data_IF_177058187020
#
_entry.id   IF_177058187020
#
_cell.length_a   1.000
_cell.length_b   1.000
_cell.length_c   1.000
_cell.angle_alpha   90.00
_cell.angle_beta   90.00
_cell.angle_gamma   90.00
#
_symmetry.space_group_name_H-M   'P 1'
#
loop_
_entity.id
_entity.type
_entity.pdbx_description
1 polymer ?
#
# COMPACT_ATOMS: atom_id res chain seq x y z
N UNK A 1 -1.49 15.86 78.70
CA UNK A 1 -0.70 14.73 79.09
C UNK A 1 -0.30 13.59 78.58
N UNK A 2 1.30 13.48 77.71
CA UNK A 2 1.51 12.17 77.18
C UNK A 2 0.53 11.60 76.31
N UNK A 3 1.00 11.55 74.70
CA UNK A 3 2.09 10.59 74.15
C UNK A 3 1.44 9.26 74.13
N UNK A 4 1.33 8.19 72.67
CA UNK A 4 2.07 7.81 71.86
C UNK A 4 1.06 7.17 71.08
N UNK A 5 1.60 7.56 70.24
CA UNK A 5 1.93 6.51 68.50
C UNK A 5 2.65 4.59 69.26
N UNK A 6 1.79 4.33 68.14
CA UNK A 6 1.98 2.75 67.82
C UNK A 6 1.33 2.19 66.59
N UNK A 7 1.85 2.29 65.51
CA UNK A 7 1.32 1.17 64.10
C UNK A 7 0.54 -0.10 64.99
N UNK A 8 0.07 -1.12 64.52
CA UNK A 8 0.54 -1.90 63.46
C UNK A 8 -1.10 -2.16 62.19
N UNK A 9 -0.76 -2.47 60.75
CA UNK A 9 -1.58 -3.22 59.70
C UNK A 9 -1.30 -5.14 60.28
N UNK A 10 -2.80 -5.52 59.76
CA UNK A 10 -2.35 -6.19 59.03
C UNK A 10 -4.30 -6.73 58.11
N UNK A 11 -4.21 -6.49 56.73
CA UNK A 11 -5.71 -7.37 55.97
C UNK A 11 -5.42 -7.12 54.46
N UNK A 12 -4.30 -7.51 54.46
CA UNK A 12 -3.97 -7.33 52.59
C UNK A 12 -3.87 -8.95 52.97
N UNK A 13 -5.33 -9.67 52.62
CA UNK A 13 -5.63 -11.13 52.59
C UNK A 13 -5.77 -11.25 50.84
N UNK A 14 -4.97 -11.47 49.97
CA UNK A 14 -5.39 -12.71 48.34
C UNK A 14 -6.31 -12.07 47.76
N UNK A 15 -5.65 -11.24 46.78
CA UNK A 15 -6.13 -11.44 45.42
C UNK A 15 -4.97 -11.76 44.50
N UNK A 16 -4.33 -13.28 44.50
CA UNK A 16 -3.64 -13.65 44.11
C UNK A 16 -3.43 -14.75 43.46
N UNK A 17 -5.05 -14.64 42.66
CA UNK A 17 -5.17 -16.18 41.53
C UNK A 17 -6.51 -15.15 40.38
N UNK A 18 -6.20 -14.97 39.33
CA UNK A 18 -5.08 -16.06 38.38
C UNK A 18 -4.27 -15.53 37.03
N UNK A 19 -2.92 -15.07 37.54
CA UNK A 19 -2.76 -14.13 36.33
C UNK A 19 -1.51 -15.95 35.82
N UNK A 20 -2.55 -16.78 35.13
CA UNK A 20 -2.09 -18.13 34.77
C UNK A 20 -2.90 -18.08 33.94
N UNK A 21 -2.33 -17.88 32.29
CA UNK A 21 -3.41 -18.72 31.55
C UNK A 21 -4.00 -17.83 30.30
N UNK A 22 -3.34 -16.13 30.00
CA UNK A 22 -3.45 -15.30 29.15
C UNK A 22 -1.72 -15.37 28.47
N UNK A 23 -1.62 -15.97 28.26
CA UNK A 23 0.37 -16.10 27.35
C UNK A 23 -0.90 -15.53 25.91
N UNK A 24 -0.80 -14.24 25.89
CA UNK A 24 -1.11 -13.90 24.48
C UNK A 24 0.01 -14.59 23.95
N UNK A 25 0.17 -15.78 22.94
CA UNK A 25 0.49 -15.85 22.14
C UNK A 25 0.77 -14.58 20.99
N UNK A 26 1.80 -13.76 21.17
CA UNK A 26 1.81 -12.51 20.18
C UNK A 26 1.73 -13.16 18.87
N UNK A 27 0.37 -13.20 18.34
CA UNK A 27 0.51 -13.83 17.32
C UNK A 27 1.01 -13.23 16.06
N UNK A 28 2.59 -14.28 15.71
CA UNK A 28 2.99 -13.90 15.08
C UNK A 28 2.11 -13.51 13.67
N UNK A 29 2.06 -12.17 13.42
CA UNK A 29 1.48 -11.63 12.09
C UNK A 29 1.83 -12.12 10.96
N UNK A 30 1.62 -12.33 9.65
CA UNK A 30 1.90 -12.60 8.22
C UNK A 30 1.28 -11.18 7.59
N UNK A 31 2.86 -10.31 7.31
CA UNK A 31 2.02 -9.47 5.67
C UNK A 31 2.70 -9.49 4.74
N UNK A 32 1.98 -9.29 3.94
CA UNK A 32 2.35 -9.79 2.28
C UNK A 32 2.38 -8.46 1.36
N UNK A 33 3.30 -8.09 1.44
CA UNK A 33 3.18 -7.15 0.54
C UNK A 33 2.59 -6.87 -0.88
N UNK A 34 1.79 -5.80 -1.15
CA UNK A 34 1.33 -5.13 -2.37
C UNK A 34 2.70 -4.81 -3.25
N UNK A 35 2.70 -5.52 -4.61
CA UNK A 35 3.54 -5.32 -5.53
C UNK A 35 3.01 -5.12 -7.33
N UNK A 36 4.00 -4.37 -8.10
CA UNK A 36 3.52 -4.03 -9.63
C UNK A 36 4.72 -4.90 -10.30
N UNK A 37 4.05 -5.47 -11.87
CA UNK A 37 5.14 -6.22 -12.16
C UNK A 37 4.42 -5.37 -13.72
N UNK A 38 5.22 -6.01 -14.68
CA UNK A 38 4.91 -5.63 -16.17
C UNK A 38 4.61 -7.87 -16.74
N UNK A 39 3.78 -7.88 -17.61
CA UNK A 39 4.08 -8.68 -17.55
C UNK A 39 5.49 -9.59 -18.52
N UNK A 40 5.70 -10.90 -18.19
CA UNK A 40 6.88 -12.03 -19.18
C UNK A 40 8.10 -11.45 -17.87
N UNK A 41 8.22 -10.25 -17.12
CA UNK A 41 9.41 -9.65 -16.11
C UNK A 41 8.91 -10.44 -15.09
N UNK A 42 10.17 -10.35 -14.21
CA UNK A 42 10.47 -11.15 -13.59
C UNK A 42 10.40 -10.03 -12.06
N UNK A 43 9.25 -10.84 -11.20
CA UNK A 43 9.27 -9.63 -9.99
C UNK A 43 9.70 -10.51 -8.59
N UNK A 44 9.90 -9.82 -7.64
CA UNK A 44 10.26 -10.62 -6.31
C UNK A 44 9.09 -9.84 -5.49
N UNK A 45 8.19 -11.09 -4.86
CA UNK A 45 7.19 -10.86 -3.45
C UNK A 45 7.77 -11.16 -2.68
N UNK A 46 7.28 -10.12 -1.90
CA UNK A 46 7.43 -10.21 -0.31
C UNK A 46 6.75 -10.19 0.76
N UNK A 47 6.85 -11.21 1.64
CA UNK A 47 6.27 -11.79 3.05
C UNK A 47 7.10 -10.96 4.21
N UNK A 48 6.57 -10.69 4.91
CA UNK A 48 7.07 -10.33 6.20
C UNK A 48 6.16 -11.42 7.64
N UNK A 49 6.43 -11.58 8.61
CA UNK A 49 6.22 -12.70 9.83
C UNK A 49 7.02 -11.92 10.86
N UNK A 50 6.24 -11.70 11.79
CA UNK A 50 6.21 -11.21 12.81
C UNK A 50 5.10 -10.38 13.79
N UNK A 51 5.22 -9.96 14.97
CA UNK A 51 4.46 -8.59 15.65
C UNK A 51 4.74 -7.59 15.13
N UNK A 52 3.82 -6.16 15.55
CA UNK A 52 4.13 -5.25 15.75
C UNK A 52 5.40 -4.52 15.68
N UNK A 53 6.05 -5.23 16.95
CA UNK A 53 7.41 -5.02 17.68
C UNK A 53 8.18 -5.60 17.88
N UNK A 54 8.10 -7.01 16.82
CA UNK A 54 9.24 -8.11 17.03
C UNK A 54 8.88 -9.17 15.69
N UNK A 55 10.25 -9.08 14.67
CA UNK A 55 10.60 -9.83 13.20
C UNK A 55 10.25 -11.58 14.13
N UNK A 56 9.58 -12.45 13.59
CA UNK A 56 9.46 -13.89 13.54
C UNK A 56 10.49 -14.14 12.77
N UNK A 57 11.42 -14.27 12.61
CA UNK A 57 12.96 -15.14 11.59
C UNK A 57 12.90 -16.52 11.60
N UNK A 58 12.98 -17.25 10.26
CA UNK A 58 13.37 -18.52 10.33
C UNK A 58 11.83 -19.37 10.04
N UNK A 59 10.92 -18.85 9.75
CA UNK A 59 9.46 -19.25 9.49
C UNK A 59 9.45 -19.77 8.28
N UNK A 60 8.59 -21.00 8.29
CA UNK A 60 8.34 -22.08 7.00
C UNK A 60 7.00 -21.25 6.15
N UNK A 61 6.64 -20.36 5.44
CA UNK A 61 5.61 -20.19 4.38
C UNK A 61 4.98 -19.86 3.30
N UNK A 62 3.64 -21.06 3.74
CA UNK A 62 2.92 -21.11 2.56
C UNK A 62 2.58 -19.90 1.94
N UNK A 63 3.27 -19.31 0.26
CA UNK A 63 2.54 -18.44 -0.29
C UNK A 63 1.92 -18.85 -1.40
N UNK A 64 0.87 -18.31 -1.57
CA UNK A 64 0.13 -18.74 -2.81
C UNK A 64 -0.47 -17.85 -3.89
N UNK A 65 -0.15 -17.89 -4.88
CA UNK A 65 -0.47 -16.83 -5.88
C UNK A 65 -1.84 -17.07 -6.66
N UNK A 66 -2.89 -16.39 -7.01
CA UNK A 66 -3.98 -16.88 -7.51
C UNK A 66 -3.99 -17.86 -8.63
N UNK A 67 -4.21 -18.11 -8.63
CA UNK A 67 -4.16 -19.59 -10.26
C UNK A 67 -2.86 -20.49 -10.05
N UNK A 68 -2.73 -19.83 -9.35
CA UNK A 68 -0.55 -21.15 -9.11
C UNK A 68 -0.70 -22.30 -8.22
N UNK A 69 -0.04 -22.71 -8.12
CA UNK A 69 0.21 -23.97 -7.08
C UNK A 69 1.04 -23.52 -5.76
N UNK A 70 0.59 -23.50 -4.69
CA UNK A 70 1.44 -22.89 -3.34
C UNK A 70 2.95 -23.04 -3.87
N UNK A 71 3.58 -22.09 -2.84
CA UNK A 71 4.90 -22.48 -2.66
C UNK A 71 5.45 -21.68 -1.10
N UNK A 72 6.24 -22.81 -0.98
CA UNK A 72 7.04 -23.01 0.54
C UNK A 72 8.49 -22.06 0.29
N UNK A 73 9.02 -21.01 1.30
CA UNK A 73 9.58 -20.04 1.60
C UNK A 73 9.87 -19.75 3.02
N UNK A 74 11.26 -19.62 2.80
CA UNK A 74 11.63 -19.47 4.59
C UNK A 74 12.18 -17.96 4.47
N UNK A 75 11.15 -17.71 5.76
CA UNK A 75 11.96 -15.82 5.62
C UNK A 75 13.31 -16.15 7.12
N UNK A 76 14.26 -14.88 6.46
CA UNK A 76 15.38 -14.68 7.43
C UNK A 76 15.48 -14.43 8.41
N UNK A 77 16.54 -14.50 9.66
CA UNK A 77 15.99 -13.57 10.74
C UNK A 77 15.72 -12.21 11.07
N UNK A 78 15.41 -11.75 9.89
CA UNK A 78 14.91 -10.30 9.92
C UNK A 78 13.22 -10.44 9.61
N UNK A 79 12.77 -12.03 9.63
CA UNK A 79 11.75 -12.40 9.64
C UNK A 79 11.03 -12.03 7.92
N UNK A 80 11.63 -11.42 7.46
CA UNK A 80 11.39 -11.24 5.73
C UNK A 80 11.90 -12.54 4.80
N UNK A 81 10.62 -13.07 4.37
CA UNK A 81 10.63 -13.86 3.00
C UNK A 81 10.34 -13.28 1.45
N UNK A 82 11.36 -13.75 0.53
CA UNK A 82 11.08 -13.78 -0.80
C UNK A 82 10.82 -14.60 -2.05
N UNK A 83 10.00 -14.47 -2.77
CA UNK A 83 9.94 -15.27 -4.09
C UNK A 83 9.71 -14.49 -5.30
N UNK A 84 10.72 -15.37 -5.98
CA UNK A 84 10.78 -14.33 -7.21
C UNK A 84 9.74 -14.93 -8.05
N UNK A 85 8.32 -14.57 -8.80
CA UNK A 85 7.93 -14.69 -9.95
C UNK A 85 7.66 -14.21 -10.90
N UNK A 86 7.32 -14.68 -12.30
CA UNK A 86 7.31 -14.09 -14.07
C UNK A 86 5.78 -14.20 -14.28
N UNK A 87 4.85 -13.02 -13.86
CA UNK A 87 3.58 -13.29 -14.47
C UNK A 87 3.62 -13.34 -15.93
N UNK A 88 2.94 -14.45 -16.22
CA UNK A 88 2.59 -14.24 -18.01
C UNK A 88 1.70 -12.79 -18.61
N UNK A 89 0.51 -12.63 -18.08
CA UNK A 89 -0.48 -11.83 -18.43
C UNK A 89 -0.94 -10.83 -17.60
N UNK A 90 -0.99 -9.55 -18.09
CA UNK A 90 -1.54 -8.66 -17.56
C UNK A 90 -3.19 -8.72 -16.26
N UNK A 91 -3.37 -8.24 -15.46
CA UNK A 91 -4.23 -8.64 -14.61
C UNK A 91 -3.95 -8.03 -12.98
N UNK A 92 -4.95 -8.07 -12.39
CA UNK A 92 -4.73 -8.35 -10.92
C UNK A 92 -4.45 -9.76 -10.27
N UNK A 93 -3.38 -10.26 -9.28
CA UNK A 93 -3.63 -11.56 -9.13
C UNK A 93 -3.69 -11.24 -7.32
N UNK A 94 -4.47 -12.01 -6.66
CA UNK A 94 -4.60 -12.08 -5.33
C UNK A 94 -3.19 -12.74 -5.11
N UNK A 95 -2.88 -12.42 -3.77
CA UNK A 95 -1.53 -13.04 -2.69
C UNK A 95 -1.80 -13.44 -1.88
N UNK A 96 -1.73 -14.45 -1.12
CA UNK A 96 -2.36 -15.07 0.26
C UNK A 96 -1.04 -16.20 0.50
N UNK A 97 -0.60 -15.75 2.19
CA UNK A 97 0.41 -16.28 2.51
C UNK A 97 -0.16 -16.96 4.37
N UNK A 98 0.24 -18.08 4.58
CA UNK A 98 0.18 -18.87 5.59
C UNK A 98 1.47 -19.20 6.28
N UNK A 99 1.73 -19.33 7.91
CA UNK A 99 2.43 -19.89 8.70
C UNK A 99 1.97 -19.92 9.87
N UNK A 100 1.54 -21.57 10.29
CA UNK A 100 0.81 -22.03 11.30
C UNK A 100 -0.70 -21.70 11.22
N UNK A 101 -0.63 -20.80 12.03
CA UNK A 101 -2.36 -20.15 12.02
C UNK A 101 -2.24 -19.20 11.78
N UNK A 102 -1.13 -18.40 11.31
CA UNK A 102 -1.43 -16.97 11.36
C UNK A 102 -1.56 -17.44 9.43
N UNK A 103 -2.17 -15.89 9.12
CA UNK A 103 -2.69 -15.68 7.47
C UNK A 103 -2.07 -13.76 7.23
N UNK A 104 -2.00 -13.80 5.93
CA UNK A 104 -1.74 -12.42 5.23
C UNK A 104 -2.30 -13.02 4.21
N UNK A 105 -2.22 -11.32 3.08
CA UNK A 105 -2.42 -10.92 1.91
C UNK A 105 -2.44 -10.05 1.24
N UNK A 106 -2.27 -9.71 0.25
CA UNK A 106 -2.01 -8.94 -0.82
C UNK A 106 -2.21 -8.97 -1.84
N UNK A 107 -1.98 -8.19 -3.37
CA UNK A 107 -2.39 -8.04 -4.45
C UNK A 107 -0.74 -7.77 -5.34
N UNK A 108 -0.80 -8.47 -5.87
CA UNK A 108 -0.01 -8.20 -7.51
C UNK A 108 -0.77 -7.06 -9.00
N UNK A 109 -0.40 -5.83 -8.79
CA UNK A 109 -1.08 -5.75 -10.10
C UNK A 109 0.34 -5.92 -11.66
N UNK A 110 -0.34 -6.77 -12.64
CA UNK A 110 0.61 -6.89 -13.55
C UNK A 110 -0.02 -5.81 -14.33
N UNK A 111 0.85 -5.22 -15.25
CA UNK A 111 0.87 -4.51 -16.13
C UNK A 111 0.77 -4.68 -17.61
N UNK A 112 0.73 -4.48 -18.80
CA UNK A 112 1.59 -4.42 -19.91
C UNK A 112 2.34 -3.99 -20.30
N UNK A 113 3.06 -4.38 -21.25
CA UNK A 113 4.59 -3.56 -21.39
C UNK A 113 3.99 -2.16 -21.80
N UNK A 114 4.51 -1.15 -21.29
CA UNK A 114 3.91 0.22 -21.67
C UNK A 114 2.73 1.00 -21.46
N UNK A 115 2.19 0.11 -20.48
CA UNK A 115 1.01 0.46 -19.75
C UNK A 115 1.59 1.82 -18.59
N UNK A 116 0.65 2.38 -19.09
CA UNK A 116 1.08 3.83 -17.55
C UNK A 116 0.40 3.16 -16.65
N UNK A 117 0.86 4.28 -15.39
CA UNK A 117 -0.17 3.70 -14.16
C UNK A 117 -0.53 5.41 -13.56
N UNK A 118 -0.89 5.68 -12.56
CA UNK A 118 -1.37 6.75 -11.72
C UNK A 118 -0.54 6.51 -10.43
N UNK A 119 -0.04 7.11 -9.85
CA UNK A 119 0.31 7.49 -8.82
C UNK A 119 -0.20 7.85 -7.63
N UNK A 120 -0.94 7.51 -6.89
CA UNK A 120 -2.41 8.50 -5.83
C UNK A 120 -1.53 8.62 -4.20
N UNK A 121 -1.31 9.70 -3.45
CA UNK A 121 -1.10 9.36 -2.14
C UNK A 121 -2.81 8.93 -1.65
N UNK A 122 -2.30 7.94 -0.75
CA UNK A 122 -4.01 7.55 -0.45
C UNK A 122 -4.12 8.76 0.99
N UNK A 123 -3.28 9.11 1.72
CA UNK A 123 -4.07 10.47 2.52
C UNK A 123 -4.28 11.40 1.96
N UNK A 124 -4.44 11.77 0.53
CA UNK A 124 -5.59 12.53 0.05
C UNK A 124 -6.76 11.93 -0.62
N UNK A 125 -6.97 10.51 -0.77
CA UNK A 125 -8.16 9.78 -0.58
C UNK A 125 -8.61 9.98 0.94
N UNK A 126 -8.02 9.81 2.06
CA UNK A 126 -8.76 9.79 3.15
C UNK A 126 -9.10 11.43 3.29
N UNK A 127 -8.12 12.26 2.93
CA UNK A 127 -8.88 13.64 3.42
C UNK A 127 -10.02 14.03 1.94
N UNK A 128 -10.21 13.21 1.48
CA UNK A 128 -11.94 13.67 0.45
C UNK A 128 -13.12 13.58 1.23
N UNK A 129 -12.91 11.78 2.42
CA UNK A 129 -13.97 11.87 3.29
C UNK A 129 -14.24 12.58 4.29
N UNK A 130 -13.60 13.70 4.77
CA UNK A 130 -13.48 14.72 5.00
C UNK A 130 -14.19 15.84 4.48
N UNK A 131 -14.50 15.99 3.53
CA UNK A 131 -14.84 17.30 2.74
C UNK A 131 -16.81 16.90 2.20
N UNK A 132 -17.44 17.95 2.51
CA UNK A 132 -18.82 17.16 1.48
C UNK A 132 -18.37 16.99 0.02
N UNK A 133 -19.19 16.39 -0.15
CA UNK A 133 -19.81 15.91 -1.64
C UNK A 133 -18.10 15.55 -2.66
N UNK A 134 -16.77 15.71 -1.78
CA UNK A 134 -16.15 15.06 -2.61
C UNK A 134 -15.50 13.31 -2.08
N UNK A 135 -16.04 13.02 -1.64
CA UNK A 135 -15.88 11.37 -0.83
C UNK A 135 -16.67 10.30 -2.23
N UNK A 136 -17.79 10.86 -2.71
CA UNK A 136 -18.46 10.70 -4.17
C UNK A 136 -17.72 10.87 -5.13
N UNK A 137 -17.17 11.99 -5.05
CA UNK A 137 -16.30 13.10 -6.91
C UNK A 137 -14.69 11.77 -6.81
N UNK A 138 -14.45 11.67 -5.14
CA UNK A 138 -13.03 11.22 -5.78
C UNK A 138 -13.30 8.99 -6.15
N UNK A 139 -14.82 8.79 -5.58
CA UNK A 139 -14.59 7.54 -5.96
C UNK A 139 -14.88 7.31 -7.71
N UNK A 140 -16.19 8.60 -8.08
CA UNK A 140 -15.83 8.72 -9.42
C UNK A 140 -14.54 8.95 -10.44
N UNK A 141 -13.80 9.55 -10.41
CA UNK A 141 -12.25 9.89 -10.38
C UNK A 141 -11.42 8.58 -10.57
N UNK A 142 -11.48 7.99 -9.17
CA UNK A 142 -10.54 7.09 -9.12
C UNK A 142 -11.28 5.82 -10.13
N UNK A 143 -12.35 5.61 -10.35
CA UNK A 143 -13.31 4.45 -11.37
C UNK A 143 -12.85 5.05 -13.13
N UNK A 144 -13.09 6.20 -13.22
CA UNK A 144 -12.71 6.99 -14.51
C UNK A 144 -11.44 6.81 -14.49
N UNK A 145 -10.56 6.88 -13.60
CA UNK A 145 -8.95 6.36 -13.62
C UNK A 145 -8.20 5.21 -14.07
N UNK A 146 -9.31 4.96 -12.95
CA UNK A 146 -8.99 2.85 -13.66
C UNK A 146 -9.33 2.40 -14.69
N UNK A 147 -9.84 3.07 -15.90
CA UNK A 147 -10.30 2.66 -16.88
C UNK A 147 -9.46 2.43 -17.92
N UNK A 148 -8.29 3.59 -17.81
CA UNK A 148 -7.31 3.90 -18.71
C UNK A 148 -6.49 3.74 -17.93
N UNK A 149 -6.07 3.33 -16.67
CA UNK A 149 -4.48 3.38 -15.94
C UNK A 149 -4.16 2.11 -14.92
N UNK A 150 -3.75 1.63 -14.55
CA UNK A 150 -3.27 1.12 -13.36
C UNK A 150 -2.80 2.09 -11.93
N UNK A 151 -3.40 1.77 -11.27
CA UNK A 151 -3.45 2.72 -10.32
C UNK A 151 -2.42 1.85 -8.79
N UNK A 152 -1.65 2.89 -8.67
CA UNK A 152 -0.71 2.90 -7.19
C UNK A 152 -1.04 3.70 -6.17
N UNK A 153 -1.64 3.44 -5.41
CA UNK A 153 -1.71 4.02 -4.13
C UNK A 153 -0.61 4.27 -3.63
N UNK A 154 -0.27 5.41 -2.82
CA UNK A 154 1.07 5.35 -1.72
C UNK A 154 0.79 5.59 -0.26
N UNK A 155 1.11 4.39 0.67
CA UNK A 155 0.93 4.82 1.84
C UNK A 155 2.22 5.37 2.89
N UNK A 156 1.78 6.59 3.47
CA UNK A 156 2.91 6.65 4.66
C UNK A 156 2.88 5.87 5.75
N UNK A 157 1.72 5.87 6.40
CA UNK A 157 1.63 5.12 7.79
C UNK A 157 1.10 3.20 7.25
N UNK A 158 0.95 2.62 8.42
CA UNK A 158 0.05 1.90 8.57
C UNK A 158 -1.41 2.15 8.32
N UNK A 159 -1.83 1.54 6.77
CA UNK A 159 -2.99 2.31 6.44
C UNK A 159 -3.27 1.31 5.28
N UNK A 160 -2.49 0.54 5.26
CA UNK A 160 -2.04 -1.03 3.57
C UNK A 160 -3.71 -1.62 4.16
N UNK A 161 -3.74 -2.14 5.19
CA UNK A 161 -5.60 -2.91 4.93
C UNK A 161 -6.46 -1.88 4.40
N UNK A 162 -6.41 -0.86 5.14
CA UNK A 162 -7.68 0.60 5.41
C UNK A 162 -7.70 0.69 3.30
N UNK A 163 -6.39 0.93 2.75
CA UNK A 163 -6.69 1.28 1.69
C UNK A 163 -7.01 0.29 0.68
N UNK A 164 -6.76 -1.17 0.90
CA UNK A 164 -7.02 -2.39 0.54
C UNK A 164 -8.81 -2.87 0.58
N UNK A 165 -9.24 -2.33 1.56
CA UNK A 165 -10.86 -2.45 2.33
C UNK A 165 -11.28 -1.72 1.05
N UNK A 166 -10.80 -0.20 0.82
CA UNK A 166 -11.50 0.60 0.18
C UNK A 166 -11.15 0.44 -1.47
N UNK A 167 -10.43 -0.02 -2.10
CA UNK A 167 -9.97 -0.18 -3.60
C UNK A 167 -11.24 -1.62 -3.66
N UNK A 168 -11.53 -2.24 -2.66
CA UNK A 168 -12.52 -3.22 -2.77
C UNK A 168 -13.34 -3.05 -2.97
N UNK A 169 -14.36 -2.44 -1.49
CA UNK A 169 -15.66 -1.31 -1.25
C UNK A 169 -15.70 -0.66 -2.85
N UNK A 170 -14.91 -0.15 -3.74
CA UNK A 170 -15.07 1.06 -4.83
C UNK A 170 -14.83 0.00 -5.88
N UNK A 171 -14.75 -1.09 -5.86
CA UNK A 171 -14.68 -1.54 -6.95
C UNK A 171 -13.45 -1.46 -8.39
N UNK A 172 -11.97 -1.29 -7.70
CA UNK A 172 -10.84 -0.64 -7.99
C UNK A 172 -10.53 -1.81 -8.70
N UNK A 173 -10.78 -2.57 -9.26
CA UNK A 173 -9.93 -4.22 -9.98
C UNK A 173 -8.51 -4.23 -10.84
N UNK A 174 -8.00 -2.57 -10.78
CA UNK A 174 -6.60 -2.42 -11.14
C UNK A 174 -5.66 -1.45 -9.98
N UNK A 175 -5.83 -1.56 -9.24
CA UNK A 175 -5.72 -1.14 -7.60
C UNK A 175 -4.31 -1.50 -6.87
N UNK A 176 -3.59 -1.07 -6.63
CA UNK A 176 -2.46 -1.71 -5.44
C UNK A 176 -2.17 -0.48 -4.46
N UNK A 177 -1.65 -1.09 -3.45
CA UNK A 177 -1.26 0.09 -2.17
C UNK A 177 0.40 -0.31 -1.69
N UNK A 178 1.22 0.69 -2.16
CA UNK A 178 2.03 0.57 -1.96
C UNK A 178 2.96 1.26 -0.22
N UNK A 179 3.69 0.95 0.22
CA UNK A 179 4.80 1.31 0.88
C UNK A 179 5.42 2.89 0.78
N UNK A 180 5.39 3.85 0.83
CA UNK A 180 5.76 5.34 0.55
C UNK A 180 7.10 5.01 0.80
N UNK A 181 8.26 5.35 -0.21
CA UNK A 181 10.02 5.60 0.54
C UNK A 181 10.18 6.04 -0.38
N UNK A 182 9.42 7.89 -0.33
CA UNK A 182 10.23 8.86 -1.11
C UNK A 182 10.10 8.53 -2.82
N UNK A 183 11.04 9.38 -3.35
CA UNK A 183 11.02 9.35 -4.67
C UNK A 183 11.75 7.61 -5.15
N UNK A 184 12.06 6.35 -4.13
CA UNK A 184 12.55 5.71 -4.58
C UNK A 184 11.67 4.52 -5.03
N UNK A 185 10.52 4.75 -4.50
CA UNK A 185 9.18 3.95 -4.85
C UNK A 185 9.25 4.30 -6.32
N UNK A 186 9.10 5.64 -6.98
CA UNK A 186 8.79 6.16 -8.05
C UNK A 186 9.86 5.35 -8.87
N UNK A 187 11.10 5.82 -8.35
CA UNK A 187 11.97 4.91 -9.50
C UNK A 187 12.23 3.70 -9.35
N UNK A 188 11.46 3.26 -8.80
CA UNK A 188 11.82 1.73 -9.01
C UNK A 188 10.23 1.36 -10.02
N UNK A 189 9.12 1.75 -9.82
CA UNK A 189 8.14 1.70 -11.05
C UNK A 189 9.16 2.10 -12.66
N UNK A 190 9.93 3.19 -12.41
CA UNK A 190 10.27 3.51 -13.85
C UNK A 190 11.37 2.35 -14.40
N UNK A 191 12.31 1.74 -13.25
CA UNK A 191 13.21 0.69 -13.37
C UNK A 191 12.58 -0.21 -13.66
N UNK A 192 11.57 -0.75 -13.59
CA UNK A 192 10.42 -1.46 -14.03
C UNK A 192 9.67 -1.77 -15.10
N UNK A 193 10.45 -0.29 -16.29
CA UNK A 193 9.90 0.17 -17.62
C UNK A 193 8.35 0.65 -17.17
N UNK A 194 7.77 1.09 -15.77
CA UNK A 194 6.38 1.46 -15.81
C UNK A 194 5.80 2.84 -15.91
N UNK A 195 5.78 3.39 -16.72
CA UNK A 195 5.24 5.23 -17.28
C UNK A 195 4.41 5.45 -16.39
N UNK A 196 4.99 6.52 -16.08
CA UNK A 196 4.28 6.93 -14.61
C UNK A 196 3.45 8.49 -14.90
N UNK A 197 2.31 8.22 -15.66
CA UNK A 197 1.02 9.24 -16.02
C UNK A 197 0.96 10.59 -15.76
N UNK A 198 0.56 10.61 -14.04
CA UNK A 198 0.45 11.06 -13.53
C UNK A 198 0.79 10.51 -11.77
N UNK A 199 1.45 11.94 -10.78
CA UNK A 199 1.14 11.62 -9.59
C UNK A 199 0.55 12.70 -9.16
N UNK A 200 -0.57 11.87 -8.03
CA UNK A 200 -1.61 12.85 -7.37
C UNK A 200 -1.46 12.73 -6.08
N UNK A 201 -1.23 13.81 -5.31
CA UNK A 201 -1.70 13.82 -3.37
C UNK A 201 -0.46 15.08 -3.26
N UNK A 202 -0.32 15.21 -1.87
CA UNK A 202 0.69 16.30 -1.05
C UNK A 202 2.07 16.70 -2.02
N UNK A 203 2.73 18.50 -1.62
CA UNK A 203 3.28 18.06 -1.94
C UNK A 203 4.95 17.42 -1.92
N UNK A 204 4.63 16.97 -1.39
CA UNK A 204 6.08 15.43 -1.15
C UNK A 204 5.76 14.52 -2.00
N UNK A 205 4.65 14.13 -2.54
CA UNK A 205 4.26 12.87 -3.98
C UNK A 205 4.91 13.94 -4.59
N UNK A 206 4.21 15.16 -5.09
CA UNK A 206 4.32 15.84 -5.80
C UNK A 206 6.00 16.11 -6.89
N UNK A 207 6.95 16.49 -5.35
CA UNK A 207 7.69 16.98 -5.35
C UNK A 207 9.04 15.65 -5.84
N UNK A 208 8.22 14.82 -5.09
CA UNK A 208 9.26 13.40 -5.43
C UNK A 208 8.61 12.96 -7.10
N UNK A 209 7.92 12.93 -7.97
CA UNK A 209 7.63 12.84 -9.32
C UNK A 209 8.07 13.94 -10.00
N UNK A 210 9.10 14.50 -10.01
CA UNK A 210 9.15 15.32 -10.47
C UNK A 210 10.69 14.98 -11.50
N UNK A 211 10.29 15.12 -12.86
CA UNK A 211 11.09 14.23 -14.05
C UNK A 211 10.80 13.24 -13.91
N UNK A 212 9.97 12.57 -12.93
CA UNK A 212 9.54 10.97 -13.49
C UNK A 212 8.35 10.80 -13.52
N UNK A 213 6.86 11.64 -13.39
CA UNK A 213 5.91 11.29 -14.02
C UNK A 213 5.37 12.12 -14.80
N UNK A 214 4.50 11.96 -15.94
CA UNK A 214 4.34 13.20 -17.04
C UNK A 214 3.46 14.19 -16.65
N UNK A 215 2.56 14.22 -15.41
CA UNK A 215 1.64 15.20 -14.50
C UNK A 215 1.86 15.24 -13.36
N UNK A 216 1.96 16.29 -12.45
CA UNK A 216 1.86 15.81 -10.98
C UNK A 216 0.90 17.09 -10.93
N UNK A 217 -0.52 16.40 -9.62
CA UNK A 217 -1.35 17.45 -10.01
C UNK A 217 -1.70 16.92 -8.39
N UNK A 218 -2.26 18.50 -7.13
CA UNK A 218 -1.78 18.49 -6.37
C UNK A 218 -3.40 19.24 -5.88
N UNK A 219 -3.81 19.65 -4.29
CA UNK A 219 -5.09 20.81 -3.87
C UNK A 219 -4.69 21.81 -3.65
N UNK A 220 -2.86 21.53 -3.16
CA UNK A 220 -2.09 22.89 -3.12
C UNK A 220 -1.39 23.60 -3.68
N UNK A 221 -1.40 25.34 -3.50
CA UNK A 221 -0.56 26.11 -4.53
C UNK A 221 0.54 25.65 -4.66
N UNK A 222 1.32 25.24 -5.56
CA UNK A 222 2.81 24.60 -5.53
C UNK A 222 3.35 25.58 -7.34
N UNK A 223 4.18 25.44 -7.32
CA UNK A 223 5.11 25.85 -8.81
C UNK A 223 5.76 24.51 -9.53
N UNK A 224 4.79 24.84 -10.77
CA UNK A 224 5.06 23.60 -11.88
C UNK A 224 4.14 22.14 -11.33
N UNK A 225 3.15 22.37 -10.49
CA UNK A 225 2.04 21.33 -10.07
C UNK A 225 0.89 21.82 -10.18
N UNK A 226 -0.08 21.22 -11.41
CA UNK A 226 -1.39 21.67 -11.35
C UNK A 226 -2.45 21.45 -10.77
N UNK A 227 -2.78 22.40 -9.88
CA UNK A 227 -3.83 22.59 -9.08
C UNK A 227 -5.04 22.21 -9.71
N UNK A 228 -5.72 21.68 -8.50
CA UNK A 228 -7.22 21.20 -8.58
C UNK A 228 -8.26 21.47 -7.70
N UNK A 229 -9.21 22.00 -7.44
CA UNK A 229 -10.18 22.08 -6.32
C UNK A 229 -11.00 21.15 -5.83
N UNK A 230 -11.13 20.20 -7.12
CA UNK A 230 -12.18 18.85 -6.44
C UNK A 230 -11.24 17.39 -6.91
N UNK A 231 -11.17 16.44 -6.73
CA UNK A 231 -11.16 15.44 -7.16
C UNK A 231 -11.79 15.33 -9.05
N UNK A 232 -12.98 15.63 -8.66
CA UNK A 232 -13.95 15.68 -10.37
C UNK A 232 -13.21 16.91 -11.25
N UNK A 233 -12.26 17.06 -11.68
CA UNK A 233 -11.31 17.84 -12.43
C UNK A 233 -9.78 16.79 -12.62
N UNK A 234 -9.45 15.84 -11.91
CA UNK A 234 -8.41 15.34 -12.23
C UNK A 234 -8.71 14.16 -13.30
N UNK A 235 -9.36 13.91 -13.66
CA UNK A 235 -9.73 12.76 -15.13
C UNK A 235 -9.50 13.67 -16.65
N UNK A 236 -10.30 14.86 -16.60
CA UNK A 236 -9.88 15.29 -17.43
C UNK A 236 -8.50 16.19 -18.22
N UNK A 237 -7.90 16.10 -16.55
CA UNK A 237 -6.35 16.29 -16.96
C UNK A 237 -5.55 15.18 -17.44
N UNK A 238 -5.94 14.23 -17.21
CA UNK A 238 -5.11 12.98 -17.61
C UNK A 238 -5.63 12.46 -19.02
N UNK A 239 -7.16 13.01 -19.24
CA UNK A 239 -6.94 12.00 -20.72
C UNK A 239 -6.93 13.41 -22.13
N UNK A 240 -6.39 14.52 -21.73
CA UNK A 240 -5.90 15.92 -22.62
C UNK A 240 -4.51 15.42 -22.56
N UNK A 241 -3.97 15.61 -23.83
CA UNK A 241 -2.40 15.56 -24.50
C UNK A 241 -1.16 15.52 -23.65
N UNK A 242 -0.93 15.03 -23.18
CA UNK A 242 1.00 14.94 -22.37
C UNK A 242 1.03 16.66 -22.37
N UNK A 243 1.67 17.82 -22.14
CA UNK A 243 2.37 19.31 -22.34
C UNK A 243 3.60 18.88 -22.87
N UNK A 244 3.98 18.84 -24.49
CA UNK A 244 4.94 18.60 -24.98
C UNK A 244 4.74 17.62 -25.83
N UNK A 245 3.70 16.98 -26.14
CA UNK A 245 3.79 15.59 -26.96
C UNK A 245 3.72 16.29 -28.16
N UNK A 246 3.52 17.45 -28.80
CA UNK A 246 2.98 17.69 -30.21
C UNK A 246 5.00 17.16 -31.03
N UNK A 247 4.75 16.43 -32.05
CA UNK A 247 5.78 15.88 -32.71
C UNK A 247 6.07 14.49 -33.24
N UNK A 248 4.93 13.36 -32.73
CA UNK A 248 5.45 11.89 -33.58
C UNK A 248 4.03 11.22 -33.72
N UNK A 249 3.40 11.99 -34.55
CA UNK A 249 2.26 11.11 -35.14
C UNK A 249 1.89 11.66 -36.85
N UNK A 250 2.75 11.20 -37.28
CA UNK A 250 2.69 11.69 -38.66
C UNK A 250 4.62 11.76 -39.88
N UNK A 251 4.73 10.53 -39.85
CA UNK A 251 5.51 10.33 -41.02
C UNK A 251 5.58 8.33 -40.95
#
# INVERSE_FOLDING_TARGET
MRSTLRLILPGLAALSLALAGAQAESAAGIEVADAVAVAGRPVTLAVRTGGLFAAAGGMRVTLTIEGQAPREILTGGDGFGYLRFRPEAPGILGLAARAGSAEGSGRLLVLAPGEPVVVIEWESVLWSALRPGEDEACREALRRIGRGFGIVFVTRWAGRDIARRRIDGDGLSRAVALAWRGASTLRRLRELDIPIAAAIGSREVTAAARGLADRRVGFDRERGVTRVGSWSEIPPLLEAPAPGGEGLRGR
#
